data_IF_070723616811
#
_entry.id   IF_070723616811
#
_cell.length_a   1.000
_cell.length_b   1.000
_cell.length_c   1.000
_cell.angle_alpha   90.00
_cell.angle_beta   90.00
_cell.angle_gamma   90.00
#
_symmetry.space_group_name_H-M   'P 1'
#
loop_
_entity.id
_entity.type
_entity.pdbx_description
1 polymer ?
#
# COMPACT_ATOMS: atom_id res chain seq x y z
N UNK A 1 -2.42 16.66 -10.85
CA UNK A 1 -1.07 16.03 -10.35
C UNK A 1 -1.62 14.58 -10.40
N UNK A 2 -0.55 13.60 -11.27
CA UNK A 2 -0.58 12.12 -10.83
C UNK A 2 -0.38 11.80 -10.10
N UNK A 3 -1.31 10.91 -9.60
CA UNK A 3 -1.50 9.99 -8.01
C UNK A 3 0.05 9.59 -8.24
N UNK A 4 0.76 9.08 -7.09
CA UNK A 4 2.57 8.37 -7.16
C UNK A 4 1.72 6.67 -7.49
N UNK A 5 0.27 6.48 -7.09
CA UNK A 5 -0.02 4.99 -7.02
C UNK A 5 0.48 4.12 -8.21
N UNK A 6 0.34 4.66 -9.36
CA UNK A 6 1.12 3.84 -10.88
C UNK A 6 2.40 3.59 -10.55
N UNK A 7 3.27 4.51 -9.86
CA UNK A 7 5.12 4.31 -10.40
C UNK A 7 4.87 2.95 -9.07
N UNK A 8 4.19 3.05 -7.97
CA UNK A 8 4.36 2.43 -6.62
C UNK A 8 3.49 1.01 -7.48
N UNK A 9 2.62 0.33 -8.28
CA UNK A 9 2.18 -0.68 -8.85
C UNK A 9 2.99 -1.09 -9.40
N UNK A 10 3.59 0.15 -10.22
CA UNK A 10 4.80 -0.87 -11.52
C UNK A 10 6.25 -1.01 -10.49
N UNK A 11 6.41 -1.05 -9.35
CA UNK A 11 7.80 -1.54 -8.74
C UNK A 11 7.20 -2.81 -8.16
N UNK A 12 5.59 -2.90 -7.53
CA UNK A 12 5.50 -3.96 -7.28
C UNK A 12 5.21 -5.45 -8.22
N UNK A 13 5.09 -4.86 -9.63
CA UNK A 13 5.19 -5.54 -10.68
C UNK A 13 6.32 -6.06 -10.79
N UNK A 14 7.71 -5.24 -10.95
CA UNK A 14 9.05 -5.46 -10.83
C UNK A 14 9.81 -6.50 -9.68
N UNK A 15 8.55 -6.74 -8.68
CA UNK A 15 8.95 -7.56 -7.80
C UNK A 15 9.14 -6.32 -6.20
N UNK A 16 9.51 -4.94 -6.49
CA UNK A 16 9.43 -4.71 -4.79
C UNK A 16 9.15 -4.88 -3.55
N UNK A 17 9.04 -4.71 -2.24
CA UNK A 17 8.18 -5.44 -1.32
C UNK A 17 8.16 -3.82 -0.81
N UNK A 18 8.40 -2.93 -0.79
CA UNK A 18 7.96 -1.84 -0.39
C UNK A 18 9.32 -1.42 1.63
N UNK A 19 9.08 -0.28 1.92
CA UNK A 19 7.49 0.21 1.41
C UNK A 19 7.75 1.60 1.04
N UNK A 20 6.50 2.12 0.70
CA UNK A 20 6.54 2.95 -0.21
C UNK A 20 6.27 4.18 0.22
N UNK A 21 6.33 5.82 -0.10
CA UNK A 21 5.89 7.11 0.38
C UNK A 21 4.75 7.10 -0.36
N UNK A 22 3.51 7.56 1.25
CA UNK A 22 1.92 7.39 0.30
C UNK A 22 1.51 8.35 -0.63
N UNK A 23 1.26 9.01 -1.73
CA UNK A 23 0.76 9.77 -2.59
C UNK A 23 -0.09 10.79 -1.97
N UNK A 24 -0.73 10.05 -0.97
CA UNK A 24 -1.78 10.99 0.32
C UNK A 24 -1.38 11.81 1.23
N UNK A 25 -0.54 11.38 2.03
CA UNK A 25 0.04 11.86 3.47
C UNK A 25 1.25 11.99 3.62
N UNK A 26 2.22 11.99 2.49
CA UNK A 26 3.50 11.48 2.29
C UNK A 26 4.80 11.05 2.88
N UNK A 27 3.85 10.17 4.34
CA UNK A 27 4.40 9.04 4.98
C UNK A 27 4.83 7.79 4.17
N UNK A 28 6.28 7.79 4.74
CA UNK A 28 6.34 6.28 4.62
C UNK A 28 6.11 4.73 4.68
N UNK A 29 4.94 4.87 4.76
CA UNK A 29 3.94 3.95 4.88
C UNK A 29 3.61 2.82 4.87
N UNK A 30 3.94 3.00 2.93
CA UNK A 30 2.51 2.10 2.26
C UNK A 30 3.22 0.75 2.15
N UNK A 31 2.73 -0.45 2.37
CA UNK A 31 3.25 -1.82 2.52
C UNK A 31 2.18 -2.81 1.45
N UNK A 32 2.72 -3.72 0.95
CA UNK A 32 2.84 -4.83 0.10
C UNK A 32 1.49 -5.51 0.61
N UNK A 33 0.13 -6.17 0.68
CA UNK A 33 -0.43 -7.08 1.36
C UNK A 33 -0.63 -8.16 0.31
N UNK A 34 -0.59 -9.43 0.53
CA UNK A 34 -0.95 -10.59 -0.53
C UNK A 34 -1.43 -11.71 0.23
N UNK A 35 -2.96 -12.04 -0.33
CA UNK A 35 -3.69 -13.20 -0.38
C UNK A 35 -3.27 -14.03 -0.85
N UNK A 36 -2.73 -15.21 0.16
CA UNK A 36 -2.66 -16.49 -0.64
C UNK A 36 -3.63 -17.69 -0.71
N UNK A 37 -3.75 -18.18 -2.26
CA UNK A 37 -4.49 -19.70 -1.65
C UNK A 37 -3.35 -20.86 -2.33
N UNK A 38 -3.80 -22.04 -1.67
CA UNK A 38 -2.51 -23.26 -2.24
C UNK A 38 -1.34 -22.88 -2.18
N UNK A 39 -0.59 -21.66 -1.85
CA UNK A 39 0.76 -21.53 -2.21
C UNK A 39 0.84 -20.17 -3.19
N UNK A 40 -0.57 -19.78 -4.31
CA UNK A 40 -0.29 -19.06 -4.69
C UNK A 40 -0.61 -17.65 -4.54
N UNK A 41 -0.03 -16.42 -4.76
CA UNK A 41 -0.56 -15.19 -4.39
C UNK A 41 -2.10 -14.92 -5.67
N UNK A 42 -3.10 -15.15 -5.12
CA UNK A 42 -4.57 -14.41 -5.63
C UNK A 42 -4.71 -13.10 -5.72
N UNK A 43 -4.17 -12.33 -4.76
CA UNK A 43 -4.40 -11.13 -4.63
C UNK A 43 -3.19 -10.32 -4.44
N UNK A 44 -3.09 -9.26 -4.60
CA UNK A 44 -1.85 -8.07 -3.94
C UNK A 44 -3.04 -6.61 -3.94
N UNK A 45 -2.49 -6.05 -2.74
CA UNK A 45 -3.14 -4.88 -2.47
C UNK A 45 -1.38 -4.15 -1.83
N UNK A 46 -2.33 -2.59 -1.96
CA UNK A 46 -1.46 -1.68 -1.53
C UNK A 46 -2.13 -0.85 -0.54
N UNK A 47 -1.46 -0.58 0.79
CA UNK A 47 -1.87 -0.08 1.85
C UNK A 47 -0.73 0.96 2.78
N UNK A 48 -2.02 2.32 3.27
CA UNK A 48 -0.77 3.34 3.93
C UNK A 48 -1.23 3.10 5.47
N UNK A 49 -0.49 2.61 6.12
CA UNK A 49 -0.82 2.15 7.61
C UNK A 49 -1.01 3.64 7.84
N UNK A 50 -0.46 4.67 7.82
CA UNK A 50 -0.52 6.08 8.42
C UNK A 50 -1.90 6.65 7.91
N UNK A 51 -2.29 6.15 6.72
CA UNK A 51 -3.63 6.56 6.76
C UNK A 51 -4.85 6.02 6.66
N UNK A 52 -4.57 4.67 7.23
CA UNK A 52 -5.58 3.41 8.26
C UNK A 52 -5.96 4.08 10.02
N UNK A 53 -3.84 4.78 10.31
CA UNK A 53 -4.73 4.57 11.98
C UNK A 53 -4.81 5.96 11.92
N UNK A 54 -5.01 6.95 10.88
CA UNK A 54 -6.17 8.68 11.14
C UNK A 54 -7.03 8.35 10.54
N UNK A 55 -7.69 7.07 10.16
CA UNK A 55 -9.07 6.69 9.67
C UNK A 55 -10.08 6.06 11.12
N UNK A 56 -9.08 5.30 11.60
CA UNK A 56 -9.48 4.76 12.96
C UNK A 56 -9.79 5.27 14.25
N UNK A 57 -9.14 6.24 14.31
CA UNK A 57 -9.82 7.59 15.46
C UNK A 57 -11.39 7.80 15.27
N UNK A 58 -12.48 6.87 14.94
CA UNK A 58 -13.05 7.73 15.30
C UNK A 58 -13.48 8.79 16.35
N UNK A 59 -13.32 9.88 16.24
CA UNK A 59 -13.68 10.87 17.82
C UNK A 59 -15.28 10.51 18.40
N UNK A 60 -15.15 10.49 19.71
CA UNK A 60 -15.99 9.80 20.31
C UNK A 60 -17.65 11.20 20.32
#
# INVERSE_FOLDING_TARGET
MSSGWPAIMTSVREGAGGPWSCPECDEFAVELGQRFVRRGVVESTLLCLACQAGADVVDP
#
